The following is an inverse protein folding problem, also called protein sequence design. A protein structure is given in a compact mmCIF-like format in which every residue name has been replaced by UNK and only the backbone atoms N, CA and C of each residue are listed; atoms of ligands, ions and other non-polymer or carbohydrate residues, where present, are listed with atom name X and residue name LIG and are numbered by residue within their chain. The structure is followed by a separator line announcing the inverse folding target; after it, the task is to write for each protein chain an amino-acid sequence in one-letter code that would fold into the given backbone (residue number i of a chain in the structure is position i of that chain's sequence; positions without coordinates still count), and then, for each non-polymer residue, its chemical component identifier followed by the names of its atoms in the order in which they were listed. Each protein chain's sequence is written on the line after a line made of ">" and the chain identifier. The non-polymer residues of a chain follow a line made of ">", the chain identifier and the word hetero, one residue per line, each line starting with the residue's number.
data_IF_199983175979
#
_entry.id   IF_199983175979
#
_cell.length_a   1.000
_cell.length_b   1.000
_cell.length_c   1.000
_cell.angle_alpha   90.00
_cell.angle_beta   90.00
_cell.angle_gamma   90.00
#
_symmetry.space_group_name_H-M   'P 1'
#
loop_
_entity.id
_entity.type
_entity.pdbx_description
1 polymer ?
#
# COMPACT_ATOMS: atom_id res chain seq x y z
N UNK A 1 10.08 2.66 -20.70
CA UNK A 1 8.85 1.87 -20.10
C UNK A 1 9.06 1.30 -19.35
N UNK A 2 8.91 1.07 -18.26
CA UNK A 2 8.67 0.16 -17.03
C UNK A 2 8.37 -1.10 -17.10
N UNK A 3 8.61 -1.78 -16.65
CA UNK A 3 7.70 -3.46 -16.52
C UNK A 3 7.58 -3.78 -15.59
N UNK A 4 6.40 -4.44 -15.12
CA UNK A 4 5.73 -4.56 -14.07
C UNK A 4 5.20 -6.20 -13.76
N UNK A 5 6.45 -6.90 -13.52
CA UNK A 5 6.14 -8.46 -13.06
C UNK A 5 5.50 -9.09 -11.89
N UNK A 6 4.47 -9.56 -12.49
CA UNK A 6 4.18 -10.55 -11.27
C UNK A 6 5.24 -11.68 -10.58
N UNK A 7 4.85 -11.69 -9.44
CA UNK A 7 5.88 -13.13 -8.34
C UNK A 7 5.80 -13.79 -9.17
N UNK A 8 5.02 -14.87 -10.01
CA UNK A 8 4.76 -16.16 -10.95
C UNK A 8 5.85 -16.04 -11.98
N UNK A 9 6.36 -15.03 -12.63
CA UNK A 9 7.15 -13.76 -13.34
C UNK A 9 6.61 -14.18 -14.49
N UNK A 10 5.01 -13.69 -14.53
CA UNK A 10 4.05 -12.98 -15.88
C UNK A 10 4.19 -11.52 -15.77
N UNK A 11 4.56 -10.96 -16.79
CA UNK A 11 4.18 -9.60 -17.31
C UNK A 11 2.98 -9.08 -16.96
N UNK A 12 2.72 -7.90 -16.35
CA UNK A 12 1.63 -7.41 -15.61
C UNK A 12 0.91 -6.26 -16.92
N UNK A 13 2.24 -5.34 -16.77
CA UNK A 13 1.84 -4.10 -17.47
C UNK A 13 3.12 -3.34 -17.92
N UNK A 14 3.27 -3.19 -18.93
CA UNK A 14 4.17 -1.97 -19.54
C UNK A 14 3.77 -0.72 -19.24
N UNK A 15 4.18 0.22 -18.90
CA UNK A 15 3.69 1.77 -19.03
C UNK A 15 4.70 2.40 -18.98
N UNK A 16 4.82 3.96 -19.66
CA UNK A 16 5.57 5.12 -19.75
C UNK A 16 5.99 5.64 -18.79
N UNK A 17 7.64 5.58 -18.38
CA UNK A 17 8.18 6.11 -17.44
C UNK A 17 7.64 7.85 -17.13
N UNK A 18 7.07 8.44 -18.42
CA UNK A 18 7.20 9.75 -18.47
C UNK A 18 5.66 10.13 -17.84
N UNK A 19 5.20 9.14 -18.05
CA UNK A 19 3.42 9.29 -16.87
C UNK A 19 3.43 8.96 -15.68
N UNK A 20 4.57 8.67 -15.13
CA UNK A 20 5.13 8.31 -13.72
C UNK A 20 6.15 9.19 -12.81
N UNK A 21 5.56 9.83 -11.99
CA UNK A 21 6.63 10.29 -11.00
C UNK A 21 7.63 10.06 -10.01
N UNK A 22 6.47 8.83 -9.24
CA UNK A 22 7.27 8.21 -8.23
C UNK A 22 6.58 6.98 -7.85
N UNK A 23 6.86 6.30 -6.87
CA UNK A 23 6.60 4.45 -6.66
C UNK A 23 5.01 4.35 -6.74
N UNK A 24 4.77 5.71 -5.63
CA UNK A 24 3.70 5.89 -4.95
C UNK A 24 2.48 6.41 -6.35
N UNK A 25 2.64 6.70 -7.49
CA UNK A 25 2.12 7.04 -8.74
C UNK A 25 1.96 5.67 -9.17
N UNK A 26 2.91 4.79 -9.22
CA UNK A 26 2.66 3.13 -10.26
C UNK A 26 1.91 2.60 -9.23
N UNK A 27 2.16 2.54 -7.66
CA UNK A 27 1.35 1.34 -6.89
C UNK A 27 -0.57 2.00 -7.26
N UNK A 28 -0.38 3.45 -7.16
CA UNK A 28 -1.76 4.15 -7.70
C UNK A 28 -2.88 3.25 -8.45
N UNK A 29 -1.34 3.34 -10.10
CA UNK A 29 -2.10 2.92 -11.29
C UNK A 29 -2.04 1.37 -10.92
N UNK A 30 -1.29 0.08 -10.28
CA UNK A 30 -1.46 -0.89 -10.45
C UNK A 30 -2.89 -1.58 -9.50
N UNK A 31 -2.76 -0.36 -8.31
CA UNK A 31 -4.40 -0.28 -7.32
C UNK A 31 -5.75 -0.77 -8.75
N UNK A 32 -5.47 0.20 -9.70
CA UNK A 32 -7.05 0.03 -10.72
C UNK A 32 -6.98 -1.37 -11.37
N UNK A 33 -5.60 -2.01 -11.26
CA UNK A 33 -5.71 -3.08 -12.43
C UNK A 33 -5.75 -4.23 -11.42
N UNK A 34 -4.96 -4.50 -10.27
CA UNK A 34 -4.91 -5.76 -9.60
C UNK A 34 -6.12 -5.52 -8.26
N UNK A 35 -7.17 -4.44 -8.29
CA UNK A 35 -8.19 -4.51 -7.72
C UNK A 35 -7.59 -4.53 -5.98
N UNK A 36 -6.50 -3.85 -5.62
CA UNK A 36 -5.86 -4.45 -4.58
C UNK A 36 -5.15 -3.14 -3.34
N UNK A 37 -5.38 -2.47 -2.65
CA UNK A 37 -4.82 -1.20 -2.10
C UNK A 37 -3.42 -1.35 -2.37
N UNK A 38 -3.00 0.12 -2.80
CA UNK A 38 -1.42 0.23 -2.57
C UNK A 38 -0.87 -0.20 -1.42
N UNK A 39 -0.80 -0.16 -0.11
CA UNK A 39 -0.54 -0.26 1.07
C UNK A 39 -0.29 -1.98 0.89
N UNK A 40 -0.67 -2.55 0.40
CA UNK A 40 -1.03 -4.19 0.39
C UNK A 40 -0.01 -4.46 -1.13
N UNK A 41 0.72 -3.52 -1.97
CA UNK A 41 1.39 -3.57 -3.07
C UNK A 41 2.99 -3.74 -2.75
N UNK A 42 3.48 -4.63 -2.67
CA UNK A 42 5.36 -4.30 -2.73
C UNK A 42 6.27 -4.06 -3.88
N UNK A 43 6.87 -3.39 -4.46
CA UNK A 43 7.63 -3.59 -5.62
C UNK A 43 8.81 -3.44 -5.05
N UNK A 44 9.50 -4.24 -5.94
CA UNK A 44 10.73 -4.99 -5.46
C UNK A 44 11.74 -4.41 -7.10
N UNK A 45 12.83 -3.99 -6.92
CA UNK A 45 13.86 -3.78 -7.62
C UNK A 45 15.23 -4.75 -7.41
N UNK A 46 15.49 -5.49 -8.01
CA UNK A 46 15.98 -6.43 -8.12
C UNK A 46 16.66 -7.38 -6.68
N UNK A 47 15.14 -7.47 -6.28
CA UNK A 47 15.17 -8.17 -4.83
C UNK A 47 14.42 -7.05 -3.48
N UNK A 48 15.10 -6.14 -3.90
CA UNK A 48 15.43 -4.89 -3.16
C UNK A 48 13.93 -4.04 -3.21
N UNK A 49 13.12 -3.89 -1.90
CA UNK A 49 11.91 -3.26 -1.74
C UNK A 49 11.70 -1.67 -2.00
N UNK A 50 11.03 -0.84 -3.22
CA UNK A 50 10.85 -0.06 -3.38
C UNK A 50 10.46 1.01 -2.38
N UNK A 51 10.45 2.06 -1.32
CA UNK A 51 9.71 2.85 -1.05
C UNK A 51 8.63 3.97 -1.31
N UNK A 52 7.26 4.28 -1.23
CA UNK A 52 7.12 4.85 -2.04
C UNK A 52 7.22 6.41 -2.60
N UNK A 53 8.64 7.01 -1.90
CA UNK A 53 8.60 8.20 -2.29
C UNK A 53 10.07 8.32 -3.20
N UNK A 54 10.10 7.15 -3.05
CA UNK A 54 11.38 7.02 -4.60
C UNK A 54 11.15 7.39 -5.65
N UNK A 55 11.89 7.71 -6.30
CA UNK A 55 11.64 7.85 -8.16
C UNK A 55 12.24 6.54 -8.72
N UNK A 56 11.33 6.97 -9.89
CA UNK A 56 11.73 5.44 -10.84
C UNK A 56 12.19 5.80 -11.78
N UNK A 57 13.90 5.73 -11.34
CA UNK A 57 15.04 5.78 -12.48
C UNK A 57 14.86 4.93 -13.71
N UNK A 58 14.57 5.76 -14.82
CA UNK A 58 14.42 5.12 -16.00
C UNK A 58 15.49 4.03 -16.66
N UNK A 59 15.38 2.94 -17.11
CA UNK A 59 14.47 2.27 -17.93
C UNK A 59 14.94 0.88 -17.16
N UNK A 60 13.81 0.60 -16.01
CA UNK A 60 13.89 -0.33 -15.31
C UNK A 60 12.50 -1.78 -15.15
N UNK A 61 13.24 -3.45 -14.84
CA UNK A 61 12.26 -4.32 -14.32
C UNK A 61 11.59 -4.21 -12.90
N UNK A 62 10.38 -3.93 -12.61
CA UNK A 62 10.31 -4.50 -11.51
C UNK A 62 9.02 -5.20 -10.85
N UNK A 63 9.16 -6.30 -9.53
CA UNK A 63 8.71 -7.02 -9.73
C UNK A 63 6.91 -6.53 -8.28
N UNK A 64 6.00 -6.88 -8.76
CA UNK A 64 4.47 -6.75 -8.15
C UNK A 64 4.71 -7.93 -6.86
N UNK A 65 4.40 -7.86 -5.91
CA UNK A 65 4.55 -8.80 -4.71
C UNK A 65 2.98 -7.98 -3.73
N UNK A 66 2.07 -8.93 -4.33
CA UNK A 66 0.69 -8.83 -3.01
C UNK A 66 0.68 -9.19 -2.16
N UNK A 67 0.45 -8.35 -0.94
CA UNK A 67 1.10 -9.14 0.41
C UNK A 67 -0.64 -9.63 1.27
N UNK A 68 -0.35 -10.94 1.48
CA UNK A 68 -1.72 -11.17 2.58
C UNK A 68 -2.02 -10.36 3.73
N UNK A 69 -3.19 -9.75 4.12
CA UNK A 69 -3.00 -9.51 5.84
C UNK A 69 -2.26 -10.23 7.07
N UNK A 70 -1.81 -9.28 7.07
CA UNK A 70 -0.74 -10.30 8.79
C UNK A 70 -2.16 -10.17 9.66
N UNK A 71 -1.71 -10.89 10.86
CA UNK A 71 -2.32 -10.55 11.83
C UNK A 71 -2.39 -9.38 12.88
N UNK A 72 -2.81 -8.36 13.21
CA UNK A 72 -2.74 -7.60 14.19
C UNK A 72 -2.96 -7.74 15.73
N UNK A 73 -2.71 -7.39 16.00
CA UNK A 73 -2.93 -7.33 17.53
C UNK A 73 -3.57 -6.45 17.88
N UNK A 74 -4.27 -6.52 19.16
CA UNK A 74 -5.34 -5.85 20.06
C UNK A 74 -4.37 -4.17 19.75
N UNK A 75 -3.70 -3.73 20.27
CA UNK A 75 -2.59 -2.65 20.31
C UNK A 75 -2.58 -2.10 19.24
N UNK A 76 -2.04 -2.66 18.22
CA UNK A 76 -2.39 -2.03 17.10
C UNK A 76 -3.58 -1.90 16.28
N UNK A 77 -4.67 -2.27 16.59
CA UNK A 77 -5.77 -1.97 16.08
C UNK A 77 -6.35 -0.97 16.70
N UNK A 78 -6.23 -0.56 17.60
CA UNK A 78 -6.61 0.91 18.57
C UNK A 78 -5.29 2.11 17.99
N UNK A 79 -4.35 1.29 17.60
CA UNK A 79 -3.65 2.63 17.22
C UNK A 79 -4.18 3.06 16.03
N UNK A 80 -4.57 2.17 15.15
CA UNK A 80 -4.70 2.60 13.71
C UNK A 80 -6.72 3.22 14.06
N UNK A 81 -7.28 2.74 14.82
CA UNK A 81 -8.72 3.77 15.26
C UNK A 81 -7.95 4.85 15.89
N UNK A 82 -7.35 4.86 16.67
CA UNK A 82 -7.25 6.32 17.28
C UNK A 82 -6.85 7.31 16.62
N UNK A 83 -5.51 6.79 15.79
CA UNK A 83 -4.60 7.53 14.70
C UNK A 83 -6.09 8.68 13.91
N UNK A 84 -7.22 7.94 13.37
CA UNK A 84 -8.01 8.25 12.36
C UNK A 84 -9.14 9.01 13.33
N UNK A 85 -9.44 8.51 14.53
CA UNK A 85 -10.20 9.87 15.47
C UNK A 85 -9.64 10.89 15.66
N UNK A 86 -8.39 11.34 15.59
CA UNK A 86 -7.42 12.50 15.52
C UNK A 86 -7.29 13.14 14.50
N UNK A 87 -7.49 12.81 13.19
CA UNK A 87 -7.38 13.03 11.98
C UNK A 87 -5.86 12.81 11.61
N UNK A 88 -4.97 12.05 12.42
CA UNK A 88 -3.60 11.86 12.26
C UNK A 88 -2.77 11.25 10.84
N UNK A 89 -3.11 11.84 9.55
CA UNK A 89 -2.80 11.46 8.55
C UNK A 89 -2.05 10.62 7.92
N UNK A 90 -0.94 11.23 8.59
CA UNK A 90 0.88 10.75 8.81
C UNK A 90 0.94 9.53 9.63
N UNK A 91 0.22 9.32 10.61
CA UNK A 91 0.24 8.55 11.26
C UNK A 91 -0.64 7.06 10.70
N UNK A 92 -1.62 7.50 10.00
CA UNK A 92 -3.14 6.41 9.11
C UNK A 92 -1.09 5.71 7.83
N UNK A 93 -0.98 6.94 7.08
CA UNK A 93 -0.04 6.14 6.40
C UNK A 93 0.38 5.28 6.64
N UNK A 94 1.38 5.59 7.52
CA UNK A 94 2.72 4.78 8.05
C UNK A 94 1.61 3.29 8.86
N UNK A 95 0.47 3.50 9.54
CA UNK A 95 -0.06 2.24 9.86
C UNK A 95 -0.31 1.58 8.65
N UNK A 96 -1.22 1.80 7.70
CA UNK A 96 -1.35 1.47 6.65
C UNK A 96 -0.67 0.64 6.02
N UNK A 97 1.01 1.11 6.16
CA UNK A 97 1.93 0.44 5.02
C UNK A 97 2.49 -0.97 5.65
N UNK A 98 1.67 -1.10 6.82
CA UNK A 98 1.95 -2.45 7.61
C UNK A 98 0.72 -3.27 6.93
N UNK A 99 0.98 -4.46 6.34
CA UNK A 99 0.07 -5.62 5.87
C UNK A 99 -1.44 -5.92 6.94
N UNK A 100 -1.64 -4.79 7.78
CA UNK A 100 -3.24 -5.47 8.88
C UNK A 100 -4.48 -5.22 7.82
N UNK A 101 -4.86 -5.77 8.39
CA UNK A 101 -6.43 -5.27 7.52
C UNK A 101 -7.00 -4.38 8.39
N UNK A 102 -7.36 -3.05 7.51
CA UNK A 102 -7.65 -1.71 8.11
C UNK A 102 -9.06 -1.66 8.49
N UNK A 103 -10.09 -2.98 8.63
CA UNK A 103 -11.46 -2.85 8.20
C UNK A 103 -11.63 -4.00 10.25
N UNK A 104 -10.47 -4.46 10.89
CA UNK A 104 -10.44 -4.82 11.65
C UNK A 104 -10.95 -3.72 13.01
N UNK A 105 -11.96 -4.23 13.60
CA UNK A 105 -12.31 -3.15 15.20
C UNK A 105 -11.14 -2.93 16.03
N UNK A 106 -11.15 -2.27 16.70
CA UNK A 106 -10.76 -1.75 17.74
C UNK A 106 -10.99 -2.82 19.48
N UNK A 107 -10.32 -2.48 20.14
CA UNK A 107 -11.12 -3.15 21.49
C UNK A 107 -12.64 -2.70 22.18
N UNK A 108 -12.82 -1.17 21.62
CA UNK A 108 -14.57 -0.93 21.88
C UNK A 108 -15.65 -1.47 20.54
N UNK A 109 -15.09 -2.56 19.49
CA UNK A 109 -15.86 -2.64 18.79
C UNK A 109 -15.88 -1.54 17.21
N UNK A 110 -14.77 -0.51 17.49
CA UNK A 110 -15.39 0.74 16.62
C UNK A 110 -14.16 -0.02 15.58
N UNK A 111 -14.76 0.95 14.22
CA UNK A 111 -13.98 0.55 12.93
C UNK A 111 -13.32 1.74 12.69
N UNK A 112 -11.90 1.68 11.69
CA UNK A 112 -11.40 2.79 11.60
C UNK A 112 -12.31 3.66 10.64
N UNK A 113 -13.11 3.05 9.67
CA UNK A 113 -13.92 3.80 8.37
C UNK A 113 -15.13 4.45 9.17
N UNK A 114 -15.86 3.70 10.58
CA UNK A 114 -16.62 4.22 11.33
C UNK A 114 -16.19 5.42 12.20
N UNK A 115 -14.98 5.58 12.52
CA UNK A 115 -14.15 6.82 13.06
C UNK A 115 -14.07 7.98 12.36
N UNK A 116 -13.97 7.52 10.97
CA UNK A 116 -13.30 8.55 9.94
C UNK A 116 -14.87 9.26 9.00
N UNK A 117 -16.15 8.80 9.73
CA UNK A 117 -17.33 9.29 9.47
C UNK A 117 -18.20 10.34 10.29
N UNK A 118 -17.43 10.25 11.76
CA UNK A 118 -18.10 11.01 12.48
C UNK A 118 -17.42 12.33 13.22
N UNK A 119 -16.08 12.65 11.99
CA UNK A 119 -15.48 13.65 12.49
C UNK A 119 -15.93 14.77 11.62
#
# INVERSE_FOLDING_TARGET
>A
MLRVWLASGALLVSVPVEELSDVKSLKRNLQLLCKVPRFRQRLLHQGVALDDKERLELPTDVHLVMLPFASATEEQRDELVNAVEQNRLPQIEEILQRPQDPSLTDTLGRTPLGMASDG
#
